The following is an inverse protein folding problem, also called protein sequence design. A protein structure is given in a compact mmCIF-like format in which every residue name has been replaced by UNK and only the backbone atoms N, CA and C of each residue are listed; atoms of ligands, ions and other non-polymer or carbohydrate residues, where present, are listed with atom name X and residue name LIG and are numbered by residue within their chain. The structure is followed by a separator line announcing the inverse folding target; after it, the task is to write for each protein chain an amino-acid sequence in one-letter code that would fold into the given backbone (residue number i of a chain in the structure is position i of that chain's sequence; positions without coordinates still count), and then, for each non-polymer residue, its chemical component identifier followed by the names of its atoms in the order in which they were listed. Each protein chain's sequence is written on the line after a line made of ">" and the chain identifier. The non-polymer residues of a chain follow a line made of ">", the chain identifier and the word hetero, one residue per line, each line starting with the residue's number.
data_IF_816105685432
#
_entry.id   IF_816105685432
#
_cell.length_a   1.000
_cell.length_b   1.000
_cell.length_c   1.000
_cell.angle_alpha   90.00
_cell.angle_beta   90.00
_cell.angle_gamma   90.00
#
_symmetry.space_group_name_H-M   'P 1'
#
loop_
_entity.id
_entity.type
_entity.pdbx_description
1 polymer ?
#
# COMPACT_ATOMS: atom_id res chain seq x y z
N UNK A 1 33.46 -12.67 23.19
CA UNK A 1 32.28 -12.19 23.71
C UNK A 1 32.28 -10.48 23.21
N UNK A 2 31.04 -9.87 22.53
CA UNK A 2 31.36 -8.52 21.81
C UNK A 2 30.05 -7.88 22.87
N UNK A 3 30.21 -7.25 23.70
CA UNK A 3 29.65 -6.33 24.36
C UNK A 3 29.24 -5.46 23.26
N UNK A 4 27.61 -5.83 22.59
CA UNK A 4 26.98 -4.89 22.28
C UNK A 4 26.41 -3.75 22.67
N UNK A 5 26.93 -2.65 22.43
CA UNK A 5 26.72 -1.28 22.80
C UNK A 5 25.38 -1.14 23.28
N UNK A 6 25.58 -0.75 24.77
CA UNK A 6 24.71 -0.40 25.55
C UNK A 6 24.44 1.03 24.38
N UNK A 7 22.95 1.34 23.93
CA UNK A 7 22.63 2.09 23.25
C UNK A 7 22.87 3.21 24.34
N UNK A 8 23.08 4.68 23.70
CA UNK A 8 22.68 5.46 25.18
C UNK A 8 21.28 6.13 24.53
N UNK A 9 20.53 5.40 24.98
CA UNK A 9 19.16 6.06 25.98
C UNK A 9 18.89 7.23 26.49
N UNK A 10 18.11 7.93 25.59
CA UNK A 10 18.27 9.39 26.56
C UNK A 10 16.71 9.15 26.81
N UNK A 11 16.39 9.83 27.96
CA UNK A 11 14.56 10.07 27.74
C UNK A 11 14.39 11.00 27.00
N UNK A 12 13.20 11.20 26.74
CA UNK A 12 12.22 11.70 25.31
C UNK A 12 10.85 11.94 26.29
N UNK A 13 10.34 13.14 26.45
CA UNK A 13 9.61 13.43 27.47
C UNK A 13 8.52 14.32 26.14
N UNK A 14 7.44 13.90 25.90
CA UNK A 14 6.83 14.86 24.72
C UNK A 14 5.41 14.90 25.46
N UNK A 15 5.11 16.38 25.01
CA UNK A 15 3.72 16.99 25.56
C UNK A 15 2.62 15.92 24.62
N UNK A 16 1.42 15.78 24.64
CA UNK A 16 0.77 15.46 23.58
C UNK A 16 -0.88 15.76 23.79
N UNK A 17 -1.60 16.21 23.10
CA UNK A 17 -2.95 16.29 23.32
C UNK A 17 -3.42 15.07 23.64
N UNK A 18 -4.85 15.00 24.27
CA UNK A 18 -5.38 13.51 24.28
C UNK A 18 -5.72 13.10 23.06
N UNK A 19 -6.17 13.61 22.13
CA UNK A 19 -6.70 13.30 20.92
C UNK A 19 -5.46 12.54 19.60
N UNK A 20 -3.99 13.20 19.95
CA UNK A 20 -2.71 13.01 19.39
C UNK A 20 -3.04 11.34 19.74
N UNK A 21 -2.98 11.26 21.57
CA UNK A 21 -2.58 9.91 21.71
C UNK A 21 -3.73 8.83 21.15
N UNK A 22 -4.68 9.03 21.39
CA UNK A 22 -5.46 8.31 20.64
C UNK A 22 -5.58 7.82 19.63
N UNK A 23 -5.18 8.56 18.88
CA UNK A 23 -4.56 8.34 17.04
C UNK A 23 -3.40 7.52 17.06
N UNK A 24 -1.95 7.78 18.05
CA UNK A 24 -1.28 7.10 17.89
C UNK A 24 -1.51 5.79 18.79
N UNK A 25 -2.36 5.47 19.71
CA UNK A 25 -3.34 4.03 20.11
C UNK A 25 -4.00 3.34 19.08
N UNK A 26 -4.45 4.06 18.46
CA UNK A 26 -5.44 3.14 17.16
C UNK A 26 -4.11 2.42 16.20
N UNK A 27 -3.56 3.78 15.76
CA UNK A 27 -2.05 3.18 14.85
C UNK A 27 -1.44 1.99 15.03
N UNK A 28 -1.12 2.28 16.32
CA UNK A 28 -0.19 0.96 16.95
C UNK A 28 -1.33 -0.12 17.01
N UNK A 29 -2.16 -0.47 17.01
CA UNK A 29 -3.06 -1.24 17.47
C UNK A 29 -3.50 -1.80 15.65
N UNK A 30 -3.42 -1.23 14.57
CA UNK A 30 -3.36 -1.37 13.27
C UNK A 30 -2.26 -2.10 12.82
N UNK A 31 -1.00 -1.96 13.18
CA UNK A 31 0.22 -2.20 12.98
C UNK A 31 0.46 -3.26 13.85
N UNK A 32 0.01 -3.62 14.73
CA UNK A 32 0.20 -4.84 15.68
C UNK A 32 1.40 -4.85 16.39
N UNK A 33 1.85 -2.94 16.52
CA UNK A 33 3.06 -3.02 17.40
C UNK A 33 3.05 -1.85 18.63
N UNK A 34 4.26 -1.67 19.42
CA UNK A 34 3.68 -0.67 20.61
C UNK A 34 4.03 0.77 20.13
N UNK A 35 3.46 1.55 20.72
CA UNK A 35 3.13 3.08 20.37
C UNK A 35 4.28 3.59 19.96
N UNK A 36 5.77 3.48 20.82
CA UNK A 36 6.83 3.62 20.51
C UNK A 36 7.26 3.49 19.16
N UNK A 37 7.36 2.33 18.98
CA UNK A 37 7.76 1.31 17.80
C UNK A 37 7.19 1.74 16.51
N UNK A 38 5.73 2.68 16.52
CA UNK A 38 5.40 2.90 15.41
C UNK A 38 5.89 4.73 15.28
N UNK A 39 6.11 5.26 16.31
CA UNK A 39 6.50 6.88 16.82
C UNK A 39 7.94 6.38 16.18
N UNK A 40 8.66 5.96 16.35
CA UNK A 40 10.27 5.79 15.71
C UNK A 40 10.24 5.13 14.36
N UNK A 41 8.99 4.04 14.09
CA UNK A 41 9.35 4.06 12.58
C UNK A 41 9.03 5.15 11.81
N UNK A 42 7.84 6.21 12.11
CA UNK A 42 7.64 7.07 11.14
C UNK A 42 8.37 7.93 10.94
N UNK A 43 9.00 8.51 12.15
CA UNK A 43 10.66 9.05 11.97
C UNK A 43 11.43 9.01 11.36
N UNK A 44 11.67 7.66 11.53
CA UNK A 44 12.81 7.07 10.38
C UNK A 44 12.04 7.12 9.17
N UNK A 45 10.52 6.43 8.73
CA UNK A 45 9.93 6.87 7.36
C UNK A 45 10.62 7.80 6.89
N UNK A 46 10.21 8.89 7.99
CA UNK A 46 10.01 10.74 7.40
C UNK A 46 11.50 10.85 6.83
N UNK A 47 12.53 10.72 8.09
CA UNK A 47 13.93 11.50 8.08
C UNK A 47 15.05 10.51 6.85
N UNK A 48 14.25 9.54 6.41
CA UNK A 48 15.15 8.68 5.55
C UNK A 48 14.44 9.27 4.38
N UNK A 49 15.30 10.47 3.45
CA UNK A 49 15.22 10.56 2.34
C UNK A 49 15.17 8.68 1.98
N UNK A 50 14.50 8.74 0.69
CA UNK A 50 14.78 7.41 -0.01
C UNK A 50 15.51 7.81 -1.43
N UNK A 51 16.95 7.58 -1.05
CA UNK A 51 18.23 7.57 -2.15
C UNK A 51 17.48 6.10 -3.12
N UNK A 52 16.80 6.31 -4.00
CA UNK A 52 16.30 6.10 -4.83
C UNK A 52 17.67 5.63 -5.22
N UNK A 53 17.89 4.51 -5.79
CA UNK A 53 19.18 4.15 -5.95
C UNK A 53 18.36 3.59 -7.70
N UNK A 54 18.44 4.22 -8.64
CA UNK A 54 17.64 3.82 -9.64
C UNK A 54 18.81 2.88 -10.68
N UNK A 55 18.33 2.04 -10.25
CA UNK A 55 18.47 0.84 -11.13
C UNK A 55 18.49 1.11 -12.63
N UNK A 56 19.59 0.73 -13.45
CA UNK A 56 19.40 0.84 -14.84
C UNK A 56 18.45 -0.51 -15.38
N UNK A 57 17.36 -0.14 -16.18
CA UNK A 57 16.94 -1.07 -16.80
C UNK A 57 15.28 -0.40 -16.90
N UNK A 58 14.29 -0.68 -17.85
CA UNK A 58 12.97 -0.28 -18.59
C UNK A 58 11.84 -0.84 -17.69
N UNK A 59 11.04 -0.54 -17.74
CA UNK A 59 9.65 -0.03 -16.75
C UNK A 59 9.05 -1.79 -17.58
N UNK A 60 9.17 -2.45 -18.64
CA UNK A 60 9.54 -3.22 -19.22
C UNK A 60 9.67 -4.46 -18.55
N UNK A 61 11.25 -3.99 -18.24
CA UNK A 61 12.23 -5.36 -17.31
C UNK A 61 11.40 -5.85 -16.31
N UNK A 62 11.34 -4.83 -15.53
CA UNK A 62 10.23 -4.83 -14.27
C UNK A 62 8.89 -6.01 -14.38
N UNK A 63 8.36 -5.75 -15.30
CA UNK A 63 7.20 -6.25 -15.77
C UNK A 63 7.09 -7.52 -16.36
N UNK A 64 7.78 -8.32 -16.82
CA UNK A 64 8.07 -9.60 -17.65
C UNK A 64 7.53 -10.30 -16.72
N UNK A 65 7.46 -10.36 -15.29
CA UNK A 65 6.88 -11.79 -14.60
C UNK A 65 5.34 -11.62 -14.81
N UNK A 66 5.03 -9.95 -14.96
CA UNK A 66 3.10 -10.11 -15.75
C UNK A 66 3.07 -10.38 -16.89
N UNK A 67 4.17 -11.02 -17.83
CA UNK A 67 3.59 -10.88 -19.55
C UNK A 67 3.31 -12.51 -19.36
N UNK A 68 2.01 -12.76 -20.57
CA UNK A 68 1.95 -13.93 -20.09
C UNK A 68 1.00 -14.40 -18.88
N UNK A 69 1.00 -13.91 -18.12
CA UNK A 69 0.44 -14.55 -16.67
C UNK A 69 -0.89 -14.81 -17.17
N UNK A 70 -1.92 -15.06 -18.11
CA UNK A 70 -3.12 -15.60 -18.35
C UNK A 70 -3.11 -16.19 -19.22
N UNK A 71 -2.97 -17.41 -19.22
CA UNK A 71 -2.18 -18.50 -19.83
C UNK A 71 -4.12 -19.06 -20.90
N UNK A 72 -5.02 -18.64 -20.77
CA UNK A 72 -6.49 -19.14 -21.13
C UNK A 72 -6.67 -17.84 -21.71
N UNK A 73 -6.01 -17.01 -22.25
CA UNK A 73 -6.35 -15.85 -22.77
C UNK A 73 -6.23 -16.15 -24.49
N UNK A 74 -6.93 -15.09 -25.51
CA UNK A 74 -7.36 -15.57 -26.86
C UNK A 74 -5.12 -14.51 -27.15
N UNK A 75 -4.65 -15.44 -28.13
CA UNK A 75 -3.23 -15.26 -28.53
C UNK A 75 -3.33 -13.59 -29.30
N UNK A 76 -4.31 -13.26 -29.52
CA UNK A 76 -4.65 -12.03 -29.79
C UNK A 76 -6.14 -10.95 -30.06
N UNK A 77 -5.42 -10.43 -28.89
CA UNK A 77 -6.41 -9.44 -27.98
C UNK A 77 -6.29 -8.24 -29.38
N UNK A 78 -5.74 -7.60 -30.43
CA UNK A 78 -5.61 -6.83 -30.63
C UNK A 78 -5.85 -6.38 -32.30
N UNK A 79 -6.12 -7.91 -33.03
CA UNK A 79 -6.59 -7.76 -33.95
C UNK A 79 -7.97 -9.13 -33.79
N UNK A 80 -8.41 -9.08 -32.77
CA UNK A 80 -9.74 -9.47 -32.96
C UNK A 80 -10.70 -8.75 -32.05
N UNK A 81 -11.16 -7.63 -31.73
CA UNK A 81 -11.89 -6.30 -31.36
C UNK A 81 -13.07 -7.31 -30.49
N UNK A 82 -13.84 -8.24 -31.04
CA UNK A 82 -14.95 -8.73 -30.76
C UNK A 82 -14.92 -9.28 -29.52
N UNK A 83 -13.54 -9.76 -29.20
CA UNK A 83 -13.47 -9.84 -27.82
C UNK A 83 -13.31 -9.30 -26.65
N UNK A 84 -13.44 -8.13 -27.34
CA UNK A 84 -13.30 -6.60 -26.10
C UNK A 84 -14.97 -5.91 -26.04
N UNK A 85 -15.83 -6.66 -27.00
CA UNK A 85 -17.16 -5.73 -27.11
C UNK A 85 -18.02 -6.06 -25.57
N UNK A 86 -17.72 -6.86 -24.48
CA UNK A 86 -18.38 -6.99 -23.29
C UNK A 86 -17.66 -6.54 -22.22
N UNK A 87 -16.36 -6.52 -22.39
CA UNK A 87 -15.61 -6.02 -21.37
C UNK A 87 -16.57 -4.74 -20.66
N UNK A 88 -16.99 -4.86 -19.18
CA UNK A 88 -17.12 -3.64 -18.51
C UNK A 88 -18.52 -3.28 -18.51
N UNK A 89 -19.43 -4.14 -19.84
CA UNK A 89 -20.83 -4.19 -19.00
C UNK A 89 -21.53 -3.91 -17.86
N UNK A 90 -21.20 -5.19 -17.38
CA UNK A 90 -21.28 -5.69 -15.79
C UNK A 90 -20.71 -4.42 -14.62
N UNK A 91 -19.93 -3.89 -14.61
CA UNK A 91 -19.81 -3.07 -14.14
C UNK A 91 -20.63 -2.19 -13.67
N UNK A 92 -21.01 -1.32 -14.96
CA UNK A 92 -21.72 -0.61 -15.14
C UNK A 92 -23.35 -0.38 -14.42
N UNK A 93 -23.49 -1.87 -13.97
CA UNK A 93 -25.18 -2.20 -13.55
C UNK A 93 -24.98 -2.02 -12.46
N UNK A 94 -24.23 -2.70 -11.70
CA UNK A 94 -24.03 -2.86 -10.35
C UNK A 94 -23.83 -1.33 -9.73
N UNK A 95 -23.85 -0.19 -10.22
CA UNK A 95 -24.43 0.82 -9.60
C UNK A 95 -25.55 1.88 -10.04
N UNK A 96 -26.81 0.80 -9.92
CA UNK A 96 -27.86 1.35 -9.65
C UNK A 96 -27.81 1.22 -8.05
N UNK A 97 -27.92 2.34 -7.19
CA UNK A 97 -28.56 2.74 -5.90
C UNK A 97 -29.86 2.06 -6.08
N UNK A 98 -30.35 1.20 -5.40
CA UNK A 98 -31.57 0.41 -4.81
C UNK A 98 -33.09 1.72 -4.82
N UNK A 99 -33.13 2.29 -5.64
CA UNK A 99 -33.99 3.41 -5.25
C UNK A 99 -35.51 2.29 -4.96
N UNK A 100 -35.28 2.45 -3.64
CA UNK A 100 -36.51 2.13 -2.64
C UNK A 100 -37.74 2.69 -2.94
N UNK A 101 -38.83 2.53 -3.04
CA UNK A 101 -39.67 3.58 -2.85
C UNK A 101 -40.69 4.40 -3.54
N UNK A 102 -41.81 3.63 -4.19
CA UNK A 102 -43.04 4.78 -4.39
C UNK A 102 -44.52 4.17 -4.71
N UNK A 103 -45.09 3.85 -3.76
CA UNK A 103 -47.00 3.58 -3.91
C UNK A 103 -46.89 1.87 -3.74
#
# INVERSE_FOLDING_TARGET
>A
MSEKNKKDIVWFGMKLTPEEKAKIKMLAKKKGVSQKEVIMSLVNEEVVEYEVEAKPGSLLDRMQHLVGIVEDGPTDLSTNPKYMEDFGKDSLYRRRPNSGNSK
#
